data_IF_164438116590
#
_entry.id   IF_164438116590
#
_cell.length_a   1.000
_cell.length_b   1.000
_cell.length_c   1.000
_cell.angle_alpha   90.00
_cell.angle_beta   90.00
_cell.angle_gamma   90.00
#
_symmetry.space_group_name_H-M   'P 1'
#
loop_
_entity.id
_entity.type
_entity.pdbx_description
1 polymer ?
#
# COMPACT_ATOMS: atom_id res chain seq x y z
N UNK A 1 2.61 40.96 40.50
CA UNK A 1 1.76 40.53 39.60
C UNK A 1 1.10 39.73 40.91
N UNK A 2 0.06 39.98 41.43
CA UNK A 2 -0.33 38.57 42.23
C UNK A 2 -1.57 38.16 41.58
N UNK A 3 -1.60 36.77 41.96
CA UNK A 3 -2.38 36.37 41.46
C UNK A 3 -3.92 36.18 41.36
N UNK A 4 -4.31 37.79 42.61
CA UNK A 4 -5.75 37.70 42.33
C UNK A 4 -6.15 39.23 41.25
N UNK A 5 -4.71 39.63 41.12
CA UNK A 5 -5.12 40.88 39.64
C UNK A 5 -5.00 40.41 38.55
N UNK A 6 -4.40 38.74 38.48
CA UNK A 6 -4.34 38.42 37.13
C UNK A 6 -5.84 37.76 36.74
N UNK A 7 -6.82 37.24 38.26
CA UNK A 7 -7.88 36.49 37.84
C UNK A 7 -9.25 37.97 37.53
N UNK A 8 -8.87 39.01 38.39
CA UNK A 8 -9.42 39.93 37.70
C UNK A 8 -9.57 40.60 36.47
N UNK A 9 -8.30 40.41 36.14
CA UNK A 9 -7.88 41.06 34.80
C UNK A 9 -8.98 40.06 33.56
N UNK A 10 -8.64 38.91 34.09
CA UNK A 10 -9.45 37.58 33.19
C UNK A 10 -10.90 37.38 33.11
N UNK A 11 -11.03 37.89 34.34
CA UNK A 11 -12.87 37.95 34.48
C UNK A 11 -13.21 39.23 34.02
N UNK A 12 -12.72 40.29 33.75
CA UNK A 12 -12.91 41.09 33.07
C UNK A 12 -12.95 41.30 31.40
N UNK A 13 -11.87 40.49 30.51
CA UNK A 13 -12.18 40.49 29.61
C UNK A 13 -12.36 38.93 29.17
N UNK A 14 -13.15 37.87 29.59
CA UNK A 14 -14.08 36.96 29.85
C UNK A 14 -14.56 36.76 28.48
N UNK A 15 -15.50 37.91 27.78
CA UNK A 15 -15.79 37.85 26.86
C UNK A 15 -14.88 37.75 25.53
N UNK A 16 -13.54 38.49 25.83
CA UNK A 16 -12.79 38.31 24.55
C UNK A 16 -12.01 36.90 24.72
N UNK A 17 -11.99 36.29 25.68
CA UNK A 17 -11.37 34.93 25.86
C UNK A 17 -12.77 33.86 25.34
N UNK A 18 -14.06 34.38 25.58
CA UNK A 18 -14.95 33.54 24.81
C UNK A 18 -15.24 33.97 23.13
N UNK A 19 -14.87 35.15 22.66
CA UNK A 19 -14.87 35.27 21.09
C UNK A 19 -13.63 34.26 20.97
N UNK A 20 -12.92 34.74 21.22
CA UNK A 20 -11.36 33.51 20.84
C UNK A 20 -11.76 32.32 20.82
N UNK A 21 -12.27 31.66 21.76
CA UNK A 21 -12.91 29.92 21.96
C UNK A 21 -13.59 29.86 20.81
N UNK A 22 -14.96 30.64 20.09
CA UNK A 22 -15.49 30.42 19.33
C UNK A 22 -15.40 30.48 17.95
N UNK A 23 -14.44 31.77 18.03
CA UNK A 23 -13.79 31.47 16.50
C UNK A 23 -12.91 30.85 16.31
N UNK A 24 -11.85 30.33 16.99
CA UNK A 24 -11.02 29.81 17.32
C UNK A 24 -12.08 28.23 16.86
N UNK A 25 -12.41 27.82 17.22
CA UNK A 25 -13.47 26.46 17.22
C UNK A 25 -14.27 26.86 15.54
N UNK A 26 -14.76 27.61 15.60
CA UNK A 26 -15.60 27.58 13.90
C UNK A 26 -14.50 27.01 12.90
N UNK A 27 -13.53 28.38 13.00
CA UNK A 27 -11.94 28.50 12.07
C UNK A 27 -11.52 26.68 11.59
N UNK A 28 -11.22 26.29 13.17
CA UNK A 28 -10.45 24.62 13.42
C UNK A 28 -11.45 23.46 12.74
N UNK A 29 -13.09 23.95 12.85
CA UNK A 29 -14.37 22.81 12.28
C UNK A 29 -14.20 23.34 11.13
N UNK A 30 -14.30 24.17 10.19
CA UNK A 30 -14.58 24.73 8.81
C UNK A 30 -13.13 23.77 8.47
N UNK A 31 -11.79 24.49 8.81
CA UNK A 31 -10.23 23.52 8.41
C UNK A 31 -10.93 22.15 8.36
N UNK A 32 -11.08 21.27 9.06
CA UNK A 32 -11.14 19.65 9.35
C UNK A 32 -12.38 19.47 8.51
N UNK A 33 -13.37 20.18 8.48
CA UNK A 33 -14.60 19.53 7.24
C UNK A 33 -13.97 19.96 5.71
N UNK A 34 -12.86 20.77 5.60
CA UNK A 34 -12.71 20.49 4.12
C UNK A 34 -11.42 20.19 3.94
N UNK A 35 -11.20 19.06 4.43
CA UNK A 35 -10.39 17.67 4.69
C UNK A 35 -10.56 16.57 3.69
N UNK A 36 -9.89 16.01 3.13
CA UNK A 36 -10.90 15.17 1.93
C UNK A 36 -10.85 13.77 2.61
N UNK A 37 -11.88 12.65 2.87
CA UNK A 37 -11.90 12.22 3.42
C UNK A 37 -10.82 10.76 2.50
N UNK A 38 -9.97 10.24 3.48
CA UNK A 38 -9.34 8.93 2.75
C UNK A 38 -9.60 7.61 3.17
N UNK A 39 -10.10 6.52 2.47
CA UNK A 39 -10.07 5.48 2.77
C UNK A 39 -8.93 4.30 2.65
N UNK A 40 -8.81 3.66 3.86
CA UNK A 40 -7.41 2.51 4.14
C UNK A 40 -7.83 1.13 3.33
N UNK A 41 -7.28 0.89 2.73
CA UNK A 41 -7.80 -1.18 2.29
C UNK A 41 -6.76 -1.68 2.48
N UNK A 42 -6.61 -2.86 3.25
CA UNK A 42 -5.26 -3.77 3.57
C UNK A 42 -5.57 -5.16 2.97
N UNK A 43 -4.93 -5.00 1.92
CA UNK A 43 -4.91 -7.13 1.41
C UNK A 43 -3.46 -7.79 1.75
N UNK A 44 -3.48 -9.29 1.82
CA UNK A 44 -2.36 -9.76 2.43
C UNK A 44 -2.53 -10.82 1.80
N UNK A 45 -1.14 -11.76 1.46
CA UNK A 45 -0.62 -12.05 0.53
C UNK A 45 0.65 -13.35 1.13
N UNK A 46 0.36 -14.43 1.09
CA UNK A 46 1.77 -15.69 1.25
C UNK A 46 2.67 -16.04 0.13
N UNK A 47 3.90 -15.77 0.62
CA UNK A 47 5.08 -16.09 -1.14
C UNK A 47 5.13 -17.68 -0.20
N UNK A 48 5.22 -18.42 -1.41
CA UNK A 48 5.51 -19.92 -0.88
C UNK A 48 6.71 -20.03 -2.22
N UNK A 49 7.68 -20.60 -1.84
CA UNK A 49 8.40 -20.86 -3.03
C UNK A 49 8.48 -22.43 -2.24
N UNK A 50 8.16 -23.50 -3.68
CA UNK A 50 8.15 -24.91 -3.52
C UNK A 50 8.41 -25.11 -4.90
N UNK A 51 9.41 -26.32 -5.03
CA UNK A 51 9.19 -27.18 -5.69
C UNK A 51 8.82 -28.84 -5.56
N UNK A 52 8.36 -29.36 -5.88
CA UNK A 52 8.27 -30.85 -5.01
C UNK A 52 9.11 -32.03 -5.35
N UNK A 53 10.24 -31.46 -3.90
CA UNK A 53 10.85 -32.61 -3.39
C UNK A 53 11.29 -32.06 -2.34
N UNK A 54 11.59 -32.60 -1.41
CA UNK A 54 12.09 -32.38 0.08
C UNK A 54 12.95 -31.65 0.06
N UNK A 55 12.84 -30.05 0.53
CA UNK A 55 13.79 -29.24 0.51
C UNK A 55 13.57 -29.10 2.00
N UNK A 56 14.71 -28.71 2.68
CA UNK A 56 14.64 -28.50 4.04
C UNK A 56 13.70 -27.56 4.34
N UNK A 57 12.62 -27.49 4.89
CA UNK A 57 11.73 -26.50 5.75
C UNK A 57 12.26 -24.93 5.93
N UNK A 58 13.43 -25.43 6.43
CA UNK A 58 13.81 -24.21 7.15
C UNK A 58 14.73 -22.91 6.15
N UNK A 59 15.45 -23.51 5.34
CA UNK A 59 16.00 -22.83 4.58
C UNK A 59 15.12 -22.37 3.10
N UNK A 60 13.83 -23.30 3.06
CA UNK A 60 12.73 -22.67 1.99
C UNK A 60 12.23 -21.61 3.02
N UNK A 61 11.56 -21.56 4.13
CA UNK A 61 10.96 -20.02 4.68
C UNK A 61 12.31 -19.04 4.42
N UNK A 62 13.58 -19.20 4.42
CA UNK A 62 14.30 -17.87 4.87
C UNK A 62 14.15 -17.77 3.41
N UNK A 63 14.25 -18.37 2.48
CA UNK A 63 14.58 -17.90 0.89
C UNK A 63 12.86 -17.11 0.75
N UNK A 64 11.90 -17.87 0.88
CA UNK A 64 10.64 -16.89 0.96
C UNK A 64 10.40 -15.65 2.20
N UNK A 65 10.82 -15.51 3.15
CA UNK A 65 10.76 -14.11 3.82
C UNK A 65 11.94 -12.86 3.14
N UNK A 66 13.17 -13.73 2.44
CA UNK A 66 14.02 -12.55 1.29
C UNK A 66 12.85 -12.10 0.26
N UNK A 67 12.54 -13.52 -0.72
CA UNK A 67 11.79 -12.84 -2.03
C UNK A 67 10.02 -11.91 -1.34
N UNK A 68 9.81 -12.01 -0.12
CA UNK A 68 8.67 -11.35 0.27
C UNK A 68 9.14 -10.27 0.19
N UNK A 69 9.77 -9.80 1.07
CA UNK A 69 10.83 -8.01 0.70
C UNK A 69 10.64 -7.39 -0.28
N UNK A 70 11.86 -8.02 -1.23
CA UNK A 70 12.01 -7.73 -2.70
C UNK A 70 10.73 -7.50 -3.09
N UNK A 71 9.87 -8.75 -3.40
CA UNK A 71 8.56 -8.30 -4.29
C UNK A 71 7.50 -7.48 -3.69
N UNK A 72 8.09 -6.96 -2.34
CA UNK A 72 6.82 -5.75 -1.24
C UNK A 72 7.67 -4.50 -2.09
N UNK A 73 8.42 -4.51 -2.14
CA UNK A 73 9.60 -3.35 -3.61
C UNK A 73 8.79 -2.93 -4.68
N UNK A 74 8.49 -4.02 -5.06
CA UNK A 74 7.86 -4.18 -6.43
C UNK A 74 6.41 -3.54 -6.59
N UNK A 75 5.57 -3.85 -5.41
CA UNK A 75 4.24 -3.61 -5.40
C UNK A 75 4.07 -1.94 -5.98
N UNK A 76 4.76 -1.38 -5.44
CA UNK A 76 4.92 0.47 -6.04
C UNK A 76 5.56 1.23 -6.98
N UNK A 77 6.02 -0.77 -7.66
CA UNK A 77 6.55 0.09 -9.31
C UNK A 77 5.54 0.30 -10.78
N UNK A 78 6.23 0.85 -10.96
CA UNK A 78 5.33 1.58 -12.16
C UNK A 78 4.52 0.34 -13.18
N UNK A 79 4.96 -0.46 -13.30
CA UNK A 79 4.96 -1.88 -13.77
C UNK A 79 3.60 -2.53 -13.68
N UNK A 80 3.91 -2.49 -12.13
CA UNK A 80 2.62 -3.14 -11.39
C UNK A 80 1.23 -1.83 -11.54
N UNK A 81 1.55 -0.60 -11.41
CA UNK A 81 0.92 0.68 -11.52
C UNK A 81 -0.04 0.39 -12.68
N UNK A 82 0.74 0.31 -13.49
CA UNK A 82 0.47 0.08 -15.05
C UNK A 82 -1.00 -1.58 -15.22
N UNK A 83 0.03 -2.15 -14.57
CA UNK A 83 -1.36 -3.56 -14.79
C UNK A 83 -2.75 -3.45 -14.18
N UNK A 84 -2.30 -3.04 -12.71
CA UNK A 84 -3.66 -2.88 -11.83
C UNK A 84 -4.25 -1.57 -12.62
N UNK A 85 -3.87 -0.68 -13.58
CA UNK A 85 -5.26 0.57 -14.21
C UNK A 85 -5.37 -0.64 -15.68
N UNK A 86 -4.72 -1.28 -15.96
CA UNK A 86 -4.96 -2.36 -17.22
C UNK A 86 -6.32 -3.10 -16.70
N UNK A 87 -6.40 -3.77 -15.83
CA UNK A 87 -7.24 -4.47 -14.72
C UNK A 87 -8.34 -3.86 -14.34
N UNK A 88 -8.32 -2.89 -14.52
CA UNK A 88 -9.52 -1.91 -13.67
C UNK A 88 -9.64 -0.60 -14.15
N UNK A 89 -10.15 -0.74 -15.60
CA UNK A 89 -10.31 0.30 -16.12
C UNK A 89 -11.84 1.88 -15.63
N UNK A 90 -11.87 1.69 -14.69
CA UNK A 90 -13.13 1.89 -13.91
C UNK A 90 -12.29 2.74 -13.10
N UNK A 91 -11.36 2.25 -12.85
CA UNK A 91 -10.29 4.13 -11.86
C UNK A 91 -9.61 4.94 -13.02
N UNK A 92 -10.62 5.88 -12.53
CA UNK A 92 -10.25 7.48 -12.63
C UNK A 92 -8.86 7.52 -12.19
N UNK A 93 -7.67 6.69 -12.04
CA UNK A 93 -6.58 7.52 -11.28
C UNK A 93 -5.24 7.13 -12.83
N UNK A 94 -4.44 8.25 -12.34
CA UNK A 94 -3.46 8.39 -13.34
C UNK A 94 -2.34 6.79 -12.64
N UNK A 95 -1.43 6.62 -13.19
CA UNK A 95 -0.85 5.62 -12.86
C UNK A 95 0.95 5.97 -12.05
N UNK A 96 1.03 6.95 -11.72
CA UNK A 96 1.13 7.95 -10.84
C UNK A 96 0.43 8.06 -9.35
N UNK A 97 -0.20 8.18 -9.73
CA UNK A 97 -1.54 8.38 -8.45
C UNK A 97 -1.73 7.06 -7.68
N UNK A 98 -1.98 6.13 -8.68
CA UNK A 98 -1.78 4.52 -7.95
C UNK A 98 -0.87 4.40 -7.40
N UNK A 99 0.11 4.39 -8.09
CA UNK A 99 2.19 4.24 -7.08
C UNK A 99 1.66 5.08 -5.67
N UNK A 100 1.24 6.31 -5.52
CA UNK A 100 1.72 7.20 -4.26
C UNK A 100 0.37 6.69 -3.24
N UNK A 101 -0.39 6.09 -3.73
CA UNK A 101 -1.70 5.31 -2.71
C UNK A 101 -1.05 4.03 -2.09
N UNK A 102 -0.54 3.70 -2.96
CA UNK A 102 -0.01 1.92 -2.44
C UNK A 102 1.09 2.22 -1.47
N UNK A 103 1.05 1.13 -0.68
CA UNK A 103 1.87 0.85 0.54
C UNK A 103 2.05 -0.90 0.53
N UNK A 104 3.39 -1.21 0.68
CA UNK A 104 3.72 -2.85 0.93
C UNK A 104 4.46 -3.07 1.60
N UNK A 105 4.57 -4.10 2.75
CA UNK A 105 5.04 -4.62 3.74
C UNK A 105 4.89 -5.99 3.34
N UNK A 106 6.58 -6.25 3.91
CA UNK A 106 6.79 -7.72 4.61
C UNK A 106 6.75 -7.74 5.63
N UNK A 107 6.26 -8.93 6.19
CA UNK A 107 6.11 -9.63 7.68
C UNK A 107 7.40 -9.50 8.05
N UNK A 108 8.41 -9.78 9.12
CA UNK A 108 9.22 -9.78 9.81
C UNK A 108 9.49 -11.49 9.99
N UNK A 109 8.57 -11.72 10.30
CA UNK A 109 8.68 -13.00 10.84
C UNK A 109 7.74 -14.46 9.77
N UNK A 110 7.47 -14.15 8.66
CA UNK A 110 6.68 -14.57 8.27
C UNK A 110 6.72 -14.02 6.41
N UNK A 111 6.79 -15.09 5.46
CA UNK A 111 6.90 -14.82 4.29
C UNK A 111 5.44 -14.49 3.65
N UNK A 112 5.32 -13.12 4.34
CA UNK A 112 3.66 -12.67 4.12
C UNK A 112 3.82 -10.75 3.90
N UNK A 113 3.36 -10.59 2.52
CA UNK A 113 3.65 -9.55 2.42
C UNK A 113 1.93 -8.86 2.27
N UNK A 114 1.67 -7.86 2.65
CA UNK A 114 0.87 -6.42 3.13
C UNK A 114 0.99 -5.66 2.21
N UNK A 115 -0.36 -5.38 1.73
CA UNK A 115 -0.77 -4.22 0.65
C UNK A 115 -1.62 -3.35 0.97
N UNK A 116 -1.26 -2.31 1.31
CA UNK A 116 -2.63 -1.58 2.02
C UNK A 116 -2.47 -0.14 0.87
N UNK A 117 -3.88 0.16 0.35
CA UNK A 117 -3.90 1.12 -0.57
C UNK A 117 -4.98 2.15 0.13
N UNK A 118 -4.68 3.41 -0.13
CA UNK A 118 -5.35 4.92 0.32
C UNK A 118 -6.56 4.85 -0.76
N UNK A 119 -7.85 5.56 -0.83
CA UNK A 119 -8.65 5.87 -1.67
C UNK A 119 -9.42 6.96 -1.45
N UNK A 120 -10.04 7.96 -1.75
CA UNK A 120 -11.50 9.03 -1.81
C UNK A 120 -12.42 7.96 -1.65
N UNK A 121 -12.78 7.37 -1.66
CA UNK A 121 -13.77 5.99 -1.40
C UNK A 121 -13.62 4.40 -0.85
N UNK A 122 -14.14 4.20 -0.41
CA UNK A 122 -14.11 2.93 0.44
C UNK A 122 -13.88 1.17 -0.85
N UNK A 123 -14.75 1.70 -1.69
CA UNK A 123 -13.92 1.07 -3.05
C UNK A 123 -13.15 0.98 -3.63
N UNK A 124 -12.78 1.93 -4.09
CA UNK A 124 -11.32 2.19 -4.76
C UNK A 124 -10.30 1.72 -4.00
N UNK A 125 -10.56 2.16 -2.32
CA UNK A 125 -9.29 1.54 -1.31
C UNK A 125 -9.15 -0.22 -1.44
N UNK A 126 -10.39 -0.62 -1.87
CA UNK A 126 -10.37 -2.45 -1.37
C UNK A 126 -9.93 -2.79 -3.33
N UNK A 127 -10.48 -2.31 -4.33
CA UNK A 127 -9.92 -2.51 -6.21
C UNK A 127 -8.49 -1.90 -5.66
N UNK A 128 -8.22 -1.23 -5.41
CA UNK A 128 -6.47 -1.28 -5.39
C UNK A 128 -5.73 -2.00 -4.26
N UNK A 129 -6.18 -2.47 -3.39
CA UNK A 129 -5.63 -3.14 -2.47
C UNK A 129 -5.29 -4.37 -2.90
N UNK A 130 -6.65 -5.24 -3.77
CA UNK A 130 -6.83 -6.27 -4.12
C UNK A 130 -6.15 -6.38 -5.24
N UNK A 131 -6.61 -5.07 -6.25
CA UNK A 131 -5.54 -5.35 -7.42
C UNK A 131 -4.45 -5.07 -7.51
N UNK A 132 -3.77 -4.73 -6.86
CA UNK A 132 -2.44 -4.48 -6.45
C UNK A 132 -1.90 -5.56 -5.75
N UNK A 133 -2.11 -6.99 -4.91
CA UNK A 133 -1.88 -8.09 -4.53
C UNK A 133 -1.68 -9.04 -6.26
N UNK A 134 -2.99 -8.84 -7.01
CA UNK A 134 -2.93 -9.71 -7.91
C UNK A 134 -1.69 -9.36 -9.25
N UNK A 135 -1.70 -7.72 -9.44
CA UNK A 135 -0.94 -7.63 -10.48
C UNK A 135 0.51 -7.85 -9.77
N UNK A 136 0.97 -8.12 -8.76
CA UNK A 136 1.98 -8.13 -8.35
C UNK A 136 2.02 -9.51 -8.66
N UNK A 137 1.84 -10.32 -8.28
CA UNK A 137 1.02 -11.78 -8.60
C UNK A 137 1.65 -12.09 -9.79
N UNK A 138 0.79 -11.36 -10.65
CA UNK A 138 1.09 -12.00 -12.42
C UNK A 138 2.36 -11.09 -12.55
N UNK A 139 2.46 -10.13 -12.17
CA UNK A 139 3.85 -9.67 -12.84
C UNK A 139 4.99 -10.48 -12.41
N UNK A 140 5.27 -11.22 -11.21
CA UNK A 140 6.05 -11.65 -10.70
C UNK A 140 6.08 -13.12 -11.54
N UNK A 141 4.89 -14.18 -11.72
CA UNK A 141 4.63 -15.25 -12.94
C UNK A 141 5.16 -14.68 -13.82
N UNK A 142 5.33 -13.35 -14.70
CA UNK A 142 5.85 -13.44 -16.01
C UNK A 142 7.55 -13.01 -16.07
N UNK A 143 7.75 -12.34 -14.94
CA UNK A 143 9.56 -12.88 -14.74
C UNK A 143 10.05 -13.39 -14.89
N UNK A 144 9.44 -14.78 -13.71
CA UNK A 144 9.67 -16.01 -13.48
C UNK A 144 9.55 -16.69 -14.55
N UNK A 145 8.64 -16.91 -15.50
CA UNK A 145 8.46 -17.13 -16.93
C UNK A 145 9.69 -17.10 -17.91
N UNK A 146 9.85 -15.59 -18.00
CA UNK A 146 10.63 -15.07 -18.82
C UNK A 146 12.21 -14.38 -18.26
N UNK A 147 12.82 -14.54 -17.58
CA UNK A 147 13.77 -14.26 -17.18
C UNK A 147 14.76 -13.16 -17.78
N UNK A 148 14.85 -13.25 -19.09
CA UNK A 148 15.30 -12.65 -20.25
C UNK A 148 14.34 -11.11 -20.30
N UNK A 149 13.30 -10.74 -19.90
CA UNK A 149 12.03 -10.09 -20.12
C UNK A 149 12.66 -9.18 -18.63
N UNK A 150 12.73 -9.69 -17.68
CA UNK A 150 13.34 -9.01 -16.04
C UNK A 150 14.48 -7.99 -15.93
N UNK A 151 15.92 -8.70 -16.96
CA UNK A 151 16.87 -7.85 -17.63
C UNK A 151 16.70 -6.46 -18.89
N UNK A 152 15.62 -6.99 -19.75
CA UNK A 152 14.78 -5.99 -20.57
C UNK A 152 14.18 -4.37 -19.91
N UNK A 153 13.34 -4.94 -19.10
CA UNK A 153 12.68 -3.66 -18.51
C UNK A 153 13.75 -3.13 -17.80
N UNK A 154 14.73 -3.55 -16.96
CA UNK A 154 15.88 -2.89 -16.52
C UNK A 154 17.05 -1.67 -17.61
N UNK A 155 16.93 -2.30 -18.81
CA UNK A 155 17.73 -2.00 -20.30
C UNK A 155 16.87 -1.27 -20.97
N UNK A 156 15.48 -1.64 -21.05
CA UNK A 156 15.40 -1.19 -22.28
C UNK A 156 15.09 -1.99 -23.47
N UNK A 157 15.94 -2.99 -23.70
CA UNK A 157 16.20 -3.58 -24.59
C UNK A 157 14.80 -5.27 -24.42
N UNK A 158 14.32 -5.21 -25.73
CA UNK A 158 13.37 -6.83 -26.22
C UNK A 158 14.56 -7.69 -26.83
N UNK A 159 14.91 -8.13 -25.50
CA UNK A 159 15.09 -9.68 -26.41
C UNK A 159 15.30 -11.33 -26.10
N UNK A 160 14.37 -11.91 -26.66
CA UNK A 160 13.93 -12.94 -26.84
C UNK A 160 14.99 -14.09 -26.04
N UNK A 161 14.98 -14.87 -24.62
CA UNK A 161 15.38 -15.98 -24.38
C UNK A 161 14.07 -16.63 -23.72
N UNK A 162 14.77 -18.45 -24.29
CA UNK A 162 14.14 -19.46 -23.81
C UNK A 162 13.93 -19.65 -22.49
N UNK A 163 12.82 -20.04 -21.67
CA UNK A 163 12.89 -20.39 -20.32
C UNK A 163 13.17 -21.59 -20.13
N UNK A 164 14.38 -22.00 -19.24
CA UNK A 164 14.56 -23.89 -18.57
C UNK A 164 14.25 -23.13 -16.94
N UNK A 165 13.98 -23.95 -16.95
CA UNK A 165 13.24 -24.65 -16.03
C UNK A 165 13.64 -23.82 -14.65
N UNK A 166 12.79 -23.31 -13.63
CA UNK A 166 12.75 -22.47 -12.61
C UNK A 166 12.17 -22.54 -11.92
N UNK A 167 12.15 -22.69 -10.80
CA UNK A 167 11.21 -22.58 -9.10
C UNK A 167 10.23 -21.73 -9.64
N UNK A 168 8.76 -22.68 -9.55
CA UNK A 168 7.85 -21.66 -9.60
C UNK A 168 7.16 -20.94 -8.26
N UNK A 169 7.28 -19.81 -7.73
CA UNK A 169 6.68 -18.40 -6.86
C UNK A 169 5.89 -18.49 -7.08
N UNK A 170 5.22 -18.87 -5.66
CA UNK A 170 3.60 -18.67 -6.09
C UNK A 170 3.22 -17.87 -4.73
N UNK A 171 2.32 -16.11 -5.57
CA UNK A 171 1.83 -15.46 -4.22
C UNK A 171 0.49 -15.95 -3.62
N UNK A 172 -0.25 -16.64 -2.74
CA UNK A 172 -1.77 -16.89 -2.28
C UNK A 172 -2.34 -15.67 -1.70
N UNK A 173 -3.58 -15.31 -2.25
CA UNK A 173 -4.14 -14.40 -1.66
C UNK A 173 -4.78 -15.02 0.01
N UNK A 174 -4.56 -14.06 0.88
CA UNK A 174 -5.03 -14.88 2.12
C UNK A 174 -6.53 -14.16 2.39
N UNK A 175 -6.99 -13.07 1.96
CA UNK A 175 -7.61 -11.98 2.64
C UNK A 175 -8.03 -11.38 1.40
N UNK A 176 -9.44 -10.58 1.52
CA UNK A 176 -9.72 -10.00 0.38
C UNK A 176 -9.89 -8.53 1.00
N UNK A 177 -9.41 -7.84 0.21
CA UNK A 177 -9.39 -6.45 1.10
C UNK A 177 -10.19 -5.71 2.50
N UNK A 178 -10.20 -5.63 3.24
CA UNK A 178 -11.00 -5.36 4.56
C UNK A 178 -10.59 -3.53 4.50
N UNK A 179 -11.66 -2.65 4.70
CA UNK A 179 -11.90 -1.30 4.72
C UNK A 179 -11.89 -1.02 6.42
N UNK A 180 -11.06 -0.34 6.61
CA UNK A 180 -10.39 0.83 8.01
C UNK A 180 -11.45 1.70 7.56
N UNK A 181 -12.66 1.81 8.49
CA UNK A 181 -13.28 3.31 8.55
C UNK A 181 -12.55 4.55 8.86
N UNK A 182 -12.35 5.88 8.54
CA UNK A 182 -11.93 6.67 9.28
C UNK A 182 -11.83 7.18 10.35
#
# INVERSE_FOLDING_TARGET
MTILEFFRTTRANLWLLIIGIVVGAAAGFGYASLQPRVYAASSSGYVTVGESGTVDVLSGSTAAKERARSYAAIVSSEAVAQKIKQNNPELSLTTGQIRASLTATAGDNAALITVSAQASSPKNAQLLANGALQATADYIKEIEQNPGNAQALVNGENTGASPTGGNTVRVIPLNNASVNPP
#
